data_IF_174509697381
#
_entry.id   IF_174509697381
#
_cell.length_a   1.000
_cell.length_b   1.000
_cell.length_c   1.000
_cell.angle_alpha   90.00
_cell.angle_beta   90.00
_cell.angle_gamma   90.00
#
_symmetry.space_group_name_H-M   'P 1'
#
loop_
_entity.id
_entity.type
_entity.pdbx_description
1 polymer ?
#
# COMPACT_ATOMS: atom_id res chain seq x y z
N UNK A 1 -6.81 5.93 -21.69
CA UNK A 1 -7.50 7.06 -20.31
C UNK A 1 -6.73 5.76 -19.29
N UNK A 2 -6.57 4.85 -19.24
CA UNK A 2 -6.53 3.48 -18.80
C UNK A 2 -4.88 3.67 -17.50
N UNK A 3 -4.03 4.55 -18.27
CA UNK A 3 -2.75 5.29 -17.48
C UNK A 3 -2.82 5.96 -16.66
N UNK A 4 -4.12 6.83 -16.64
CA UNK A 4 -4.56 7.85 -15.86
C UNK A 4 -4.61 6.82 -14.29
N UNK A 5 -4.94 6.06 -13.97
CA UNK A 5 -5.13 4.83 -13.01
C UNK A 5 -3.83 4.91 -12.51
N UNK A 6 -2.74 4.09 -13.02
CA UNK A 6 -1.40 4.02 -12.08
C UNK A 6 -0.55 4.91 -12.05
N UNK A 7 -0.90 6.39 -13.12
CA UNK A 7 -0.35 7.35 -12.46
C UNK A 7 -0.76 7.56 -10.88
N UNK A 8 -2.18 8.32 -10.94
CA UNK A 8 -3.19 8.10 -9.99
C UNK A 8 -2.79 7.33 -8.30
N UNK A 9 -2.62 6.22 -8.93
CA UNK A 9 -1.98 4.99 -7.82
C UNK A 9 -0.65 5.44 -7.42
N UNK A 10 0.35 5.94 -8.09
CA UNK A 10 1.46 6.39 -7.98
C UNK A 10 1.81 7.34 -7.23
N UNK A 11 0.89 8.33 -7.68
CA UNK A 11 0.72 9.99 -6.76
C UNK A 11 -0.03 9.78 -5.38
N UNK A 12 -1.05 8.73 -5.05
CA UNK A 12 -1.35 8.26 -3.86
C UNK A 12 -0.89 7.80 -3.23
N UNK A 13 0.05 7.12 -3.52
CA UNK A 13 1.40 6.12 -3.04
C UNK A 13 2.28 6.67 -2.37
N UNK A 14 2.88 8.02 -3.18
CA UNK A 14 3.83 9.30 -2.65
C UNK A 14 2.85 9.79 -1.41
N UNK A 15 2.01 10.49 -1.75
CA UNK A 15 1.47 11.06 -1.09
C UNK A 15 0.93 10.38 0.49
N UNK A 16 0.30 9.16 0.84
CA UNK A 16 -0.13 7.91 1.88
C UNK A 16 1.24 7.52 2.33
N UNK A 17 2.15 7.88 1.35
CA UNK A 17 3.82 7.38 2.30
C UNK A 17 4.53 8.67 3.04
N UNK A 18 4.22 9.88 2.43
CA UNK A 18 4.56 10.84 3.27
C UNK A 18 3.25 11.61 4.68
N UNK A 19 2.04 10.96 4.29
CA UNK A 19 1.63 10.93 6.00
C UNK A 19 1.77 10.02 6.67
N UNK A 20 2.12 8.76 6.11
CA UNK A 20 2.35 7.74 7.41
C UNK A 20 3.85 7.71 8.21
N UNK A 21 4.94 8.43 7.22
CA UNK A 21 6.10 8.88 7.80
C UNK A 21 5.55 10.09 8.80
N UNK A 22 4.64 10.94 8.66
CA UNK A 22 4.69 11.94 9.53
C UNK A 22 3.40 11.09 10.72
N UNK A 23 2.99 10.61 10.35
CA UNK A 23 1.57 9.83 11.43
C UNK A 23 3.16 8.53 12.17
N UNK A 24 4.55 8.01 11.36
CA UNK A 24 4.85 7.49 12.26
C UNK A 24 5.55 8.14 13.63
N UNK A 25 6.54 9.19 13.09
CA UNK A 25 6.32 9.62 13.71
C UNK A 25 6.27 10.91 14.98
N UNK A 26 4.71 10.86 14.50
CA UNK A 26 3.71 11.77 15.82
C UNK A 26 3.15 10.37 16.53
N UNK A 27 3.71 9.34 16.26
CA UNK A 27 3.14 8.37 16.96
C UNK A 27 3.71 7.42 17.76
N UNK A 28 5.12 8.04 17.21
CA UNK A 28 6.56 7.29 17.82
C UNK A 28 6.58 5.81 17.37
N UNK A 29 5.98 5.66 16.37
CA UNK A 29 6.02 4.00 16.03
C UNK A 29 7.31 4.34 14.89
N UNK A 30 8.64 3.76 15.47
CA UNK A 30 9.72 3.42 15.13
C UNK A 30 10.27 2.01 15.17
N UNK A 31 11.39 1.72 14.47
CA UNK A 31 11.80 0.77 14.32
C UNK A 31 13.33 1.09 15.19
N UNK A 32 13.23 0.50 16.04
CA UNK A 32 14.55 0.63 16.97
C UNK A 32 15.88 -0.42 16.50
N UNK A 33 17.04 0.10 16.73
CA UNK A 33 18.00 -0.98 16.28
C UNK A 33 17.91 -1.47 17.22
N UNK A 34 18.15 -3.29 16.73
CA UNK A 34 19.10 -4.11 17.58
C UNK A 34 20.10 -4.75 16.97
N UNK A 35 20.83 -5.85 17.41
CA UNK A 35 22.27 -6.64 17.34
C UNK A 35 21.93 -6.76 15.65
N UNK A 36 20.56 -7.62 15.08
CA UNK A 36 20.19 -8.09 14.10
C UNK A 36 19.95 -7.26 12.94
N UNK A 37 19.54 -5.70 13.50
CA UNK A 37 19.78 -4.60 12.13
C UNK A 37 20.82 -3.71 11.52
N UNK A 38 20.57 -3.76 10.11
CA UNK A 38 21.13 -3.09 9.54
C UNK A 38 21.70 -1.76 9.29
N UNK A 39 20.40 -1.12 9.82
CA UNK A 39 20.19 0.73 10.25
C UNK A 39 21.03 0.58 11.65
N UNK A 40 21.48 1.75 11.49
CA UNK A 40 21.86 2.32 12.65
C UNK A 40 21.02 3.13 13.52
N UNK A 41 20.39 3.92 12.97
CA UNK A 41 19.19 5.21 13.80
C UNK A 41 17.53 4.65 13.29
N UNK A 42 17.07 5.02 14.63
CA UNK A 42 15.22 4.42 14.26
C UNK A 42 14.97 4.92 12.86
N UNK A 43 13.99 4.29 12.31
CA UNK A 43 13.36 4.54 10.85
C UNK A 43 11.59 4.17 11.39
N UNK A 44 11.17 4.93 10.66
CA UNK A 44 9.71 4.89 10.79
C UNK A 44 9.03 3.42 10.48
N UNK A 45 8.44 2.87 11.33
CA UNK A 45 7.65 2.25 10.61
C UNK A 45 6.23 1.72 9.89
N UNK A 46 5.60 0.78 9.55
CA UNK A 46 4.25 1.22 8.52
C UNK A 46 4.07 1.53 7.15
N UNK A 47 5.39 1.74 6.84
CA UNK A 47 5.24 1.98 5.34
C UNK A 47 4.41 0.99 3.81
N UNK A 48 4.23 -0.01 4.03
CA UNK A 48 3.86 -1.05 3.84
C UNK A 48 2.40 -0.55 3.64
N UNK A 49 1.81 -0.18 4.79
CA UNK A 49 0.38 -0.21 4.55
C UNK A 49 -0.15 1.05 3.64
N UNK A 50 0.53 2.18 3.34
CA UNK A 50 0.55 3.21 2.36
C UNK A 50 0.73 2.32 1.20
N UNK A 51 1.54 1.97 0.37
CA UNK A 51 1.87 1.03 -0.56
C UNK A 51 0.82 0.06 -0.76
N UNK A 52 0.09 -0.62 0.19
CA UNK A 52 -0.76 -1.54 -0.42
C UNK A 52 -2.37 -0.50 -0.56
N UNK A 53 -2.58 0.12 0.08
CA UNK A 53 -3.95 1.09 0.29
C UNK A 53 -4.02 1.50 -0.99
N UNK A 54 -2.90 1.83 -1.74
CA UNK A 54 -2.54 2.95 -3.04
C UNK A 54 -3.03 1.81 -4.04
N UNK A 55 -2.36 0.44 -3.81
CA UNK A 55 -2.82 -0.70 -4.57
C UNK A 55 -4.22 -0.52 -4.59
N UNK A 56 -4.83 -1.29 -3.48
CA UNK A 56 -6.10 -1.18 -3.38
C UNK A 56 -6.99 -0.62 -3.98
N UNK A 57 -6.72 0.82 -3.98
CA UNK A 57 -7.42 1.82 -4.60
C UNK A 57 -7.66 1.54 -5.69
N UNK A 58 -6.29 1.53 -6.75
CA UNK A 58 -6.02 1.58 -8.44
C UNK A 58 -6.90 0.30 -8.80
N UNK A 59 -6.43 -0.96 -7.90
CA UNK A 59 -7.52 -2.13 -8.95
C UNK A 59 -9.32 -1.70 -8.50
N UNK A 60 -9.56 -0.98 -7.63
CA UNK A 60 -10.78 -0.37 -7.39
C UNK A 60 -11.05 0.12 -8.84
N UNK A 61 -10.48 1.30 -8.88
CA UNK A 61 -10.77 1.80 -9.66
C UNK A 61 -10.75 1.58 -10.69
N UNK A 62 -9.67 0.56 -11.57
CA UNK A 62 -9.68 -0.03 -12.43
C UNK A 62 -10.83 -0.90 -13.00
N UNK A 63 -11.33 -1.44 -11.90
CA UNK A 63 -12.27 -2.76 -12.21
C UNK A 63 -13.86 -1.90 -12.12
N UNK A 64 -14.31 -1.04 -11.41
CA UNK A 64 -15.37 0.24 -11.36
C UNK A 64 -15.26 0.95 -13.29
N UNK A 65 -14.09 1.07 -13.58
CA UNK A 65 -14.04 1.61 -14.90
C UNK A 65 -14.33 0.29 -15.86
N UNK A 66 -14.21 -0.68 -15.82
CA UNK A 66 -14.50 -2.17 -16.52
C UNK A 66 -13.11 -2.08 -17.17
N UNK A 67 -12.40 -1.98 -16.74
CA UNK A 67 -10.94 -2.38 -17.42
C UNK A 67 -10.43 -4.01 -17.39
N UNK A 68 -11.53 -4.53 -16.66
CA UNK A 68 -11.14 -5.90 -16.04
C UNK A 68 -12.38 -7.00 -16.48
N UNK A 69 -13.27 -6.67 -17.82
CA UNK A 69 -14.54 -7.39 -18.65
C UNK A 69 -14.07 -8.99 -19.12
N UNK A 70 -12.81 -8.57 -19.52
CA UNK A 70 -12.51 -10.40 -19.78
C UNK A 70 -12.68 -11.14 -18.68
N UNK A 71 -12.84 -12.61 -18.89
CA UNK A 71 -12.93 -13.69 -18.21
C UNK A 71 -11.73 -13.74 -17.09
N UNK A 72 -12.05 -14.14 -15.86
CA UNK A 72 -10.90 -13.83 -15.04
C UNK A 72 -10.34 -13.03 -14.24
N UNK A 73 -11.09 -11.15 -14.36
CA UNK A 73 -10.84 -10.23 -14.26
C UNK A 73 -11.67 -9.86 -12.88
N UNK A 74 -12.58 -10.20 -12.81
CA UNK A 74 -13.29 -10.29 -11.22
C UNK A 74 -12.72 -11.11 -10.24
N UNK A 75 -12.05 -12.16 -10.23
CA UNK A 75 -11.62 -13.27 -9.82
C UNK A 75 -10.20 -12.75 -9.59
N UNK A 76 -9.28 -11.73 -10.33
CA UNK A 76 -8.23 -11.79 -9.73
C UNK A 76 -8.09 -10.32 -9.11
N UNK A 77 -9.51 -9.27 -9.14
CA UNK A 77 -9.49 -8.30 -8.33
C UNK A 77 -9.95 -8.78 -6.94
N UNK A 78 -10.63 -9.83 -7.34
CA UNK A 78 -10.97 -10.56 -5.30
C UNK A 78 -9.59 -11.17 -4.89
N UNK A 79 -9.02 -11.94 -5.86
CA UNK A 79 -7.63 -12.33 -5.55
C UNK A 79 -6.38 -11.13 -4.81
N UNK A 80 -6.59 -10.38 -5.26
CA UNK A 80 -5.83 -8.88 -4.78
C UNK A 80 -6.23 -8.35 -3.80
N UNK A 81 -7.86 -8.19 -3.75
CA UNK A 81 -8.10 -7.75 -2.56
C UNK A 81 -7.94 -8.29 -1.06
N UNK A 82 -8.39 -9.68 -1.56
CA UNK A 82 -8.58 -10.44 0.06
C UNK A 82 -6.90 -10.46 0.55
N UNK A 83 -5.84 -10.67 -0.61
CA UNK A 83 -4.34 -10.80 -0.23
C UNK A 83 -3.63 -9.64 0.43
N UNK A 84 -3.94 -8.65 -0.37
CA UNK A 84 -3.78 -7.04 0.19
C UNK A 84 -4.40 -7.13 1.11
N UNK A 85 -5.38 -7.12 1.95
CA UNK A 85 -5.55 -6.68 2.92
C UNK A 85 -5.18 -7.69 4.18
N UNK A 86 -5.25 -9.22 3.73
CA UNK A 86 -4.19 -9.96 4.55
C UNK A 86 -2.87 -8.93 4.67
N UNK A 87 -1.90 -8.65 4.02
CA UNK A 87 -0.73 -8.21 3.99
C UNK A 87 -0.85 -6.70 4.65
N UNK A 88 -1.56 -6.11 4.28
CA UNK A 88 -1.87 -5.18 5.35
C UNK A 88 -2.02 -5.13 7.05
N UNK A 89 -2.90 -6.12 7.22
CA UNK A 89 -3.18 -6.81 8.56
C UNK A 89 -1.49 -7.05 9.18
N UNK A 90 -1.25 -7.96 8.22
CA UNK A 90 0.14 -8.78 8.73
C UNK A 90 1.30 -7.57 8.96
N UNK A 91 1.26 -7.04 8.15
CA UNK A 91 2.36 -5.68 7.68
C UNK A 91 2.24 -4.14 8.97
N UNK A 92 1.29 -4.80 9.89
CA UNK A 92 1.04 -3.30 10.59
C UNK A 92 1.50 -3.46 12.19
N UNK A 93 2.87 -3.97 12.39
CA UNK A 93 2.95 -4.45 13.68
C UNK A 93 4.29 -4.39 13.54
#
# INVERSE_FOLDING_TARGET
MHWLIPLLGFLGSLLLTGLMHRYALRRGLMDIPNARSSHLVPTPRGGGLAFVSSLMLAVLGSYLMGGWASLGGRELALALWGGGLLIALLGFW
#
